data_IF_840195245441
#
_entry.id   IF_840195245441
#
_cell.length_a   1.000
_cell.length_b   1.000
_cell.length_c   1.000
_cell.angle_alpha   90.00
_cell.angle_beta   90.00
_cell.angle_gamma   90.00
#
_symmetry.space_group_name_H-M   'P 1'
#
loop_
_entity.id
_entity.type
_entity.pdbx_description
1 polymer ?
#
# COMPACT_ATOMS: atom_id res chain seq x y z
N UNK A 1 -20.90 -4.03 -28.88
CA UNK A 1 -19.67 -3.02 -28.85
C UNK A 1 -18.91 -3.90 -27.61
N UNK A 2 -17.42 -3.16 -27.74
CA UNK A 2 -16.61 -3.34 -26.52
C UNK A 2 -16.12 -1.86 -25.72
N UNK A 3 -16.52 -2.13 -24.87
CA UNK A 3 -16.20 -0.89 -23.87
C UNK A 3 -15.16 -1.69 -22.73
N UNK A 4 -14.76 -0.36 -22.08
CA UNK A 4 -13.59 -0.77 -21.52
C UNK A 4 -13.44 0.55 -20.09
N UNK A 5 -13.31 -0.13 -18.74
CA UNK A 5 -13.32 0.33 -17.63
C UNK A 5 -11.70 0.85 -17.04
N UNK A 6 -11.63 2.15 -16.72
CA UNK A 6 -10.37 2.15 -15.70
C UNK A 6 -10.97 2.95 -14.10
N UNK A 7 -10.45 2.01 -13.08
CA UNK A 7 -10.56 2.08 -11.92
C UNK A 7 -9.50 2.74 -11.33
N UNK A 8 -9.83 4.36 -11.13
CA UNK A 8 -8.60 4.88 -9.83
C UNK A 8 -8.81 4.47 -8.47
N UNK A 9 -8.32 4.41 -7.79
CA UNK A 9 -8.41 3.40 -6.21
C UNK A 9 -8.02 4.22 -5.41
N UNK A 10 -8.68 5.12 -4.42
CA UNK A 10 -8.03 4.97 -2.73
C UNK A 10 -8.83 3.99 -2.10
N UNK A 11 -8.14 4.73 -0.59
CA UNK A 11 -8.86 3.98 0.31
C UNK A 11 -10.46 3.95 0.28
N UNK A 12 -11.02 4.36 -0.08
CA UNK A 12 -12.49 4.74 0.77
C UNK A 12 -13.30 5.25 -0.59
N UNK A 13 -12.95 5.72 -1.58
CA UNK A 13 -13.68 6.20 -2.60
C UNK A 13 -12.60 5.79 -3.87
N UNK A 14 -13.28 4.71 -5.13
CA UNK A 14 -12.69 4.94 -6.71
C UNK A 14 -14.02 5.62 -7.56
N UNK A 15 -13.03 6.17 -8.11
CA UNK A 15 -13.10 7.05 -9.56
C UNK A 15 -13.63 5.79 -10.55
N UNK A 16 -14.60 5.74 -11.55
CA UNK A 16 -15.25 5.04 -12.57
C UNK A 16 -14.79 5.57 -13.51
N UNK A 17 -14.15 5.18 -15.13
CA UNK A 17 -14.81 6.11 -16.13
C UNK A 17 -14.76 4.96 -17.23
N UNK A 18 -15.47 4.68 -17.90
CA UNK A 18 -16.30 3.53 -18.73
C UNK A 18 -15.80 4.48 -20.34
N UNK A 19 -15.14 3.57 -21.36
CA UNK A 19 -15.07 4.54 -22.48
C UNK A 19 -15.34 2.95 -23.66
N UNK A 20 -15.83 4.06 -25.05
CA UNK A 20 -15.97 2.99 -25.91
C UNK A 20 -15.08 2.36 -26.74
N UNK A 21 -15.40 2.17 -27.96
CA UNK A 21 -14.22 1.80 -28.67
C UNK A 21 -13.34 2.47 -29.51
N UNK A 22 -14.20 3.75 -29.56
CA UNK A 22 -13.66 4.64 -30.01
C UNK A 22 -12.58 6.01 -28.96
N UNK A 23 -12.78 5.57 -27.55
CA UNK A 23 -12.31 6.13 -26.62
C UNK A 23 -13.27 7.28 -26.05
N UNK A 24 -14.57 7.52 -26.72
CA UNK A 24 -15.60 8.64 -26.43
C UNK A 24 -15.54 8.18 -24.88
N UNK A 25 -15.88 8.61 -23.59
CA UNK A 25 -16.79 8.51 -22.33
C UNK A 25 -18.19 8.48 -22.67
N UNK A 26 -18.73 7.02 -22.24
CA UNK A 26 -19.66 6.74 -22.16
C UNK A 26 -20.56 6.78 -20.52
N UNK A 27 -19.60 6.66 -19.86
CA UNK A 27 -19.79 6.63 -18.14
C UNK A 27 -18.96 6.99 -17.49
N UNK A 28 -19.32 7.92 -16.50
CA UNK A 28 -18.82 8.24 -15.04
C UNK A 28 -18.97 8.26 -13.84
N UNK A 29 -18.34 7.47 -12.93
CA UNK A 29 -18.90 7.42 -11.70
C UNK A 29 -17.71 7.49 -10.60
N UNK A 30 -18.72 7.06 -9.47
CA UNK A 30 -17.68 6.91 -8.42
C UNK A 30 -18.42 6.17 -7.20
N UNK A 31 -17.91 5.21 -6.52
CA UNK A 31 -18.25 4.18 -5.69
C UNK A 31 -17.39 4.02 -4.45
N UNK A 32 -17.97 3.56 -3.27
CA UNK A 32 -16.80 3.00 -2.47
C UNK A 32 -15.88 1.98 -2.98
N UNK A 33 -14.36 1.97 -1.65
CA UNK A 33 -13.69 0.69 -2.75
C UNK A 33 -14.30 -0.10 -2.03
N UNK A 34 -14.92 -0.45 -2.33
CA UNK A 34 -15.19 -2.36 -1.80
C UNK A 34 -15.51 -2.61 -4.09
N UNK A 35 -15.52 -4.05 -4.11
CA UNK A 35 -15.83 -5.45 -5.34
C UNK A 35 -17.29 -5.19 -5.44
N UNK A 36 -17.90 -5.08 -4.30
CA UNK A 36 -19.58 -5.06 -4.34
C UNK A 36 -19.85 -3.96 -4.98
N UNK A 37 -19.58 -2.59 -4.54
CA UNK A 37 -20.11 -1.09 -4.41
C UNK A 37 -19.57 -0.83 -5.95
N UNK A 38 -18.25 -1.29 -6.24
CA UNK A 38 -17.37 -1.12 -7.72
C UNK A 38 -18.67 -2.02 -8.29
N UNK A 39 -18.83 -3.03 -8.37
CA UNK A 39 -19.83 -3.97 -9.50
C UNK A 39 -20.84 -2.94 -9.97
N UNK A 40 -21.94 -2.94 -8.39
CA UNK A 40 -22.85 -2.02 -9.01
C UNK A 40 -23.17 -0.77 -9.46
N UNK A 41 -21.89 0.10 -8.93
CA UNK A 41 -21.74 0.69 -9.87
C UNK A 41 -21.33 1.18 -11.73
N UNK A 42 -21.06 -0.38 -12.17
CA UNK A 42 -20.79 -0.78 -13.45
C UNK A 42 -21.92 -1.36 -13.70
N UNK A 43 -22.94 -1.64 -13.25
CA UNK A 43 -23.66 -2.20 -13.87
C UNK A 43 -25.06 -1.06 -14.28
N UNK A 44 -24.21 0.15 -14.05
CA UNK A 44 -25.33 1.22 -14.57
C UNK A 44 -24.86 1.57 -16.25
N UNK A 45 -23.51 0.80 -16.00
CA UNK A 45 -22.68 0.80 -17.54
C UNK A 45 -23.03 -0.23 -18.77
N UNK A 46 -22.56 -0.14 -19.64
CA UNK A 46 -22.42 -1.08 -20.51
C UNK A 46 -21.39 -1.89 -20.26
N UNK A 47 -21.70 -3.44 -20.11
CA UNK A 47 -20.50 -4.70 -19.85
C UNK A 47 -19.19 -4.22 -20.57
N UNK A 48 -18.63 -4.02 -19.65
CA UNK A 48 -17.05 -3.82 -20.06
C UNK A 48 -16.30 -5.51 -20.23
N UNK A 49 -15.56 -5.10 -21.41
CA UNK A 49 -14.75 -5.90 -22.03
C UNK A 49 -13.41 -6.84 -20.89
N UNK A 50 -12.73 -5.00 -20.71
CA UNK A 50 -11.67 -5.00 -19.66
C UNK A 50 -11.80 -4.31 -18.80
N UNK A 51 -11.48 -4.56 -17.84
CA UNK A 51 -11.40 -3.36 -16.32
C UNK A 51 -10.36 -2.96 -15.82
N UNK A 52 -9.72 -1.65 -15.65
CA UNK A 52 -8.15 -1.85 -15.96
C UNK A 52 -7.53 -0.72 -14.33
N UNK A 53 -7.07 -1.66 -13.39
CA UNK A 53 -7.04 -0.50 -12.32
C UNK A 53 -5.02 -0.18 -12.51
N UNK A 54 -4.62 0.50 -11.20
CA UNK A 54 -2.93 0.25 -10.67
C UNK A 54 -3.04 -0.62 -9.60
N UNK A 55 -1.63 -1.30 -9.76
CA UNK A 55 -1.33 -1.60 -8.25
C UNK A 55 -1.49 -0.65 -7.04
N UNK A 56 -1.95 -1.23 -6.08
CA UNK A 56 -2.10 0.07 -4.73
C UNK A 56 -1.98 -0.94 -3.21
N UNK A 57 -2.59 -0.88 -2.53
CA UNK A 57 -2.60 -1.73 -1.12
C UNK A 57 -3.83 -2.01 -1.32
N UNK A 58 -5.17 -1.20 -1.87
CA UNK A 58 -6.21 -2.35 -1.86
C UNK A 58 -6.39 -2.91 -3.55
N UNK A 59 -5.48 -3.19 -4.28
CA UNK A 59 -5.67 -3.67 -5.38
C UNK A 59 -5.84 -5.33 -5.27
N UNK A 60 -5.07 -6.01 -4.26
CA UNK A 60 -5.48 -7.74 -3.60
C UNK A 60 -6.50 -7.80 -3.72
N UNK A 61 -7.26 -6.92 -2.56
CA UNK A 61 -8.57 -7.65 -2.26
C UNK A 61 -9.88 -7.22 -3.09
N UNK A 62 -9.62 -6.33 -3.84
CA UNK A 62 -10.72 -5.71 -5.15
C UNK A 62 -10.10 -6.46 -6.55
N UNK A 63 -8.71 -7.01 -6.72
CA UNK A 63 -8.52 -7.66 -7.93
C UNK A 63 -9.34 -9.02 -7.97
N UNK A 64 -9.53 -9.65 -6.17
CA UNK A 64 -9.84 -10.71 -6.07
C UNK A 64 -11.62 -10.84 -5.62
N UNK A 65 -11.94 -9.95 -5.31
CA UNK A 65 -13.45 -9.37 -5.06
C UNK A 65 -13.95 -9.21 -6.44
N UNK A 66 -13.69 -8.59 -7.62
CA UNK A 66 -14.38 -8.62 -9.01
C UNK A 66 -13.98 -9.44 -9.50
N UNK A 67 -12.96 -10.26 -9.51
CA UNK A 67 -13.05 -11.33 -10.28
C UNK A 67 -13.61 -12.57 -9.78
N UNK A 68 -13.91 -13.03 -8.94
CA UNK A 68 -15.52 -14.04 -7.43
C UNK A 68 -16.72 -13.14 -8.43
N UNK A 69 -17.17 -11.83 -8.64
CA UNK A 69 -18.17 -11.12 -9.12
C UNK A 69 -18.05 -11.85 -10.64
N UNK A 70 -17.50 -11.98 -10.85
CA UNK A 70 -17.40 -12.50 -12.84
C UNK A 70 -16.54 -11.10 -13.58
N UNK A 71 -16.05 -10.16 -12.99
CA UNK A 71 -15.83 -8.82 -13.88
C UNK A 71 -14.20 -9.38 -14.36
N UNK A 72 -13.90 -8.85 -15.57
CA UNK A 72 -12.74 -9.12 -16.22
C UNK A 72 -11.74 -8.18 -15.79
N UNK A 73 -11.48 -8.10 -14.42
CA UNK A 73 -10.59 -7.21 -13.75
C UNK A 73 -8.76 -7.37 -14.04
N UNK A 74 -8.42 -6.54 -14.50
CA UNK A 74 -6.91 -6.39 -14.67
C UNK A 74 -5.87 -5.69 -13.93
N UNK A 75 -5.15 -5.72 -13.57
CA UNK A 75 -4.18 -5.08 -12.73
C UNK A 75 -2.89 -5.11 -13.30
N UNK A 76 -2.80 -3.69 -13.26
CA UNK A 76 -1.50 -2.98 -14.03
C UNK A 76 -0.32 -2.08 -12.96
N UNK A 77 0.56 -2.14 -13.59
CA UNK A 77 2.01 -1.82 -12.73
C UNK A 77 1.97 -0.05 -12.92
N UNK A 78 2.02 0.28 -11.26
CA UNK A 78 1.93 1.85 -11.44
C UNK A 78 2.52 2.76 -12.24
N UNK A 79 3.62 2.50 -12.38
CA UNK A 79 4.90 3.31 -13.29
C UNK A 79 4.55 3.25 -14.41
N UNK A 80 4.05 2.51 -15.15
CA UNK A 80 3.53 1.99 -16.61
C UNK A 80 2.35 2.82 -16.85
N UNK A 81 1.24 2.57 -16.00
CA UNK A 81 0.24 3.30 -16.06
C UNK A 81 0.54 4.82 -15.71
N UNK A 82 1.26 5.14 -15.12
CA UNK A 82 1.82 6.34 -14.43
C UNK A 82 2.47 7.33 -15.80
N UNK A 83 3.21 6.95 -16.94
CA UNK A 83 3.95 7.22 -17.60
C UNK A 83 3.21 7.23 -18.86
N UNK A 84 2.06 6.51 -19.31
CA UNK A 84 0.93 6.18 -20.10
C UNK A 84 0.37 7.70 -19.57
N UNK A 85 -0.48 7.79 -18.39
CA UNK A 85 -1.18 8.87 -17.84
C UNK A 85 -0.08 10.60 -18.08
N UNK A 86 0.90 10.69 -17.88
CA UNK A 86 1.50 11.58 -18.07
C UNK A 86 1.79 11.99 -19.66
N UNK A 87 1.70 11.19 -20.41
CA UNK A 87 1.59 11.42 -21.71
C UNK A 87 -0.18 12.12 -22.70
N UNK A 88 -1.15 11.77 -21.72
CA UNK A 88 -2.17 12.34 -21.93
C UNK A 88 -3.48 13.11 -21.12
N UNK A 89 -2.44 13.80 -19.89
CA UNK A 89 -2.88 14.48 -19.20
C UNK A 89 -2.21 15.87 -18.86
N UNK A 90 -2.78 17.21 -19.37
CA UNK A 90 -1.89 18.25 -18.84
C UNK A 90 -2.14 18.36 -17.06
N UNK A 91 -3.55 17.84 -16.12
CA UNK A 91 -3.58 17.99 -14.95
C UNK A 91 -3.75 16.93 -14.57
N UNK A 92 -3.16 16.57 -13.40
CA UNK A 92 -3.78 15.35 -12.07
C UNK A 92 -5.09 15.43 -11.44
N UNK A 93 -5.82 14.78 -11.96
CA UNK A 93 -6.96 14.63 -10.83
C UNK A 93 -7.30 13.25 -10.70
N UNK A 94 -7.84 12.41 -9.96
CA UNK A 94 -8.56 11.06 -9.97
C UNK A 94 -8.96 10.70 -11.04
N UNK A 95 -9.93 11.83 -11.66
CA UNK A 95 -11.21 11.71 -12.58
C UNK A 95 -10.67 11.53 -14.02
N UNK A 96 -9.09 12.02 -13.91
CA UNK A 96 -8.48 11.92 -15.55
C UNK A 96 -7.37 10.66 -15.00
N UNK A 97 -7.03 10.34 -14.00
CA UNK A 97 -6.69 9.27 -14.14
C UNK A 97 -7.32 7.55 -14.11
N UNK A 98 -8.65 7.90 -13.92
CA UNK A 98 -9.64 7.16 -13.98
C UNK A 98 -9.79 6.71 -15.66
N UNK A 99 -9.77 8.09 -16.56
CA UNK A 99 -10.32 7.87 -17.76
C UNK A 99 -9.08 7.65 -18.51
N UNK A 100 -7.74 7.65 -18.07
CA UNK A 100 -6.52 7.41 -18.55
C UNK A 100 -6.37 5.70 -18.84
N UNK A 101 -6.77 5.15 -17.09
CA UNK A 101 -6.97 4.22 -17.11
C UNK A 101 -7.69 3.11 -17.88
N UNK A 102 -8.75 3.58 -18.09
CA UNK A 102 -9.75 2.98 -19.11
C UNK A 102 -9.49 3.43 -20.59
N UNK A 103 -8.72 4.42 -21.54
CA UNK A 103 -7.98 4.31 -22.75
C UNK A 103 -6.71 3.20 -22.38
N UNK A 104 -5.93 2.79 -21.31
CA UNK A 104 -5.12 1.89 -21.09
C UNK A 104 -5.75 0.73 -21.38
N UNK A 105 -6.74 0.47 -20.82
CA UNK A 105 -8.05 -0.69 -20.79
C UNK A 105 -8.25 -0.71 -22.26
N UNK A 106 -8.24 0.31 -23.24
CA UNK A 106 -9.03 0.21 -24.78
C UNK A 106 -7.98 -0.13 -25.48
N UNK A 107 -6.85 0.53 -25.05
CA UNK A 107 -5.29 -0.02 -26.10
C UNK A 107 -4.97 -1.27 -26.50
N UNK A 108 -5.21 -1.69 -24.70
CA UNK A 108 -4.64 -2.89 -24.38
C UNK A 108 -2.46 -3.01 -24.42
N UNK A 109 -2.24 -1.83 -24.66
CA UNK A 109 -0.65 -1.00 -24.13
C UNK A 109 -0.58 -1.08 -22.88
N UNK A 110 -0.20 -2.26 -22.15
CA UNK A 110 0.25 -2.04 -20.87
C UNK A 110 0.58 -3.76 -20.76
N UNK A 111 1.38 -3.99 -19.51
CA UNK A 111 1.15 -5.24 -19.02
C UNK A 111 1.15 -5.64 -17.62
N UNK A 112 0.25 -6.32 -17.47
CA UNK A 112 -0.71 -7.23 -16.55
C UNK A 112 0.28 -7.90 -15.51
N UNK A 113 -0.04 -6.70 -13.75
CA UNK A 113 0.52 -7.59 -12.81
C UNK A 113 -0.16 -8.89 -12.61
N UNK A 114 0.63 -9.84 -12.36
CA UNK A 114 0.13 -10.87 -11.22
C UNK A 114 0.07 -10.85 -9.99
N UNK A 115 -1.73 -10.87 -9.43
CA UNK A 115 -2.16 -10.75 -7.96
C UNK A 115 -1.68 -11.93 -7.43
N UNK A 116 -1.09 -11.66 -6.38
CA UNK A 116 -0.87 -12.68 -5.32
C UNK A 116 -1.86 -13.25 -4.80
N UNK A 117 -2.18 -14.55 -3.84
CA UNK A 117 -3.32 -14.61 -3.32
C UNK A 117 -3.35 -14.15 -2.18
N UNK A 118 -4.88 -13.84 -1.45
CA UNK A 118 -4.74 -12.88 0.05
C UNK A 118 -4.36 -14.00 1.08
N UNK A 119 -3.93 -15.38 0.98
CA UNK A 119 -3.07 -16.17 1.96
C UNK A 119 -1.67 -15.62 1.55
N UNK A 120 -1.26 -15.69 0.27
CA UNK A 120 0.57 -15.03 0.71
C UNK A 120 0.42 -14.04 1.23
N UNK A 121 -0.33 -12.73 0.44
CA UNK A 121 -0.62 -11.20 1.39
C UNK A 121 -0.49 -11.46 3.19
N UNK A 122 -1.37 -12.43 3.37
CA UNK A 122 -1.27 -12.56 5.01
C UNK A 122 -0.05 -13.09 5.41
N UNK A 123 0.39 -14.52 4.63
CA UNK A 123 1.80 -14.42 5.41
C UNK A 123 2.99 -13.43 5.17
N UNK A 124 3.20 -12.76 3.94
CA UNK A 124 3.57 -12.26 3.48
C UNK A 124 3.87 -10.28 4.79
N UNK A 125 2.38 -10.32 5.51
CA UNK A 125 2.55 -9.45 6.35
C UNK A 125 2.76 -9.63 7.92
N UNK A 126 2.73 -10.85 7.99
CA UNK A 126 3.20 -11.46 8.76
C UNK A 126 4.64 -11.24 9.24
N UNK A 127 5.42 -11.47 7.79
CA UNK A 127 7.15 -11.56 8.21
C UNK A 127 7.44 -10.61 8.06
N UNK A 128 6.50 -9.45 7.51
CA UNK A 128 7.08 -7.90 7.32
C UNK A 128 6.98 -7.18 9.17
N UNK A 129 5.61 -7.67 9.60
CA UNK A 129 5.30 -7.16 10.83
C UNK A 129 6.36 -7.60 12.24
N UNK A 130 6.60 -9.16 12.13
CA UNK A 130 8.06 -9.47 12.32
C UNK A 130 9.07 -8.89 12.38
N UNK A 131 9.65 -8.47 11.20
CA UNK A 131 10.63 -8.13 10.65
C UNK A 131 10.96 -6.59 11.69
N UNK A 132 10.04 -6.23 11.23
CA UNK A 132 9.56 -4.62 12.06
C UNK A 132 9.87 -4.39 13.32
N UNK A 133 9.83 -5.33 14.44
CA UNK A 133 9.32 -5.62 15.27
C UNK A 133 10.83 -6.02 15.99
N UNK A 134 11.20 -6.58 15.37
CA UNK A 134 12.98 -7.46 15.71
C UNK A 134 13.55 -6.36 15.68
N UNK A 135 13.65 -5.51 14.32
CA UNK A 135 14.34 -4.00 14.18
C UNK A 135 14.26 -2.83 15.09
N UNK A 136 12.89 -3.16 15.76
CA UNK A 136 12.89 -2.07 16.57
C UNK A 136 13.59 -2.25 18.03
N UNK A 137 13.08 -3.79 18.43
CA UNK A 137 13.43 -4.12 19.75
C UNK A 137 15.16 -4.24 19.55
N UNK A 138 15.93 -4.41 18.57
CA UNK A 138 17.43 -4.19 18.38
C UNK A 138 17.81 -2.62 18.62
N UNK A 139 16.65 -1.89 17.98
CA UNK A 139 17.35 -0.39 17.80
C UNK A 139 16.97 -0.02 19.70
N UNK A 140 16.18 -0.23 20.12
CA UNK A 140 15.76 0.34 21.49
C UNK A 140 17.14 -0.41 22.08
N UNK A 141 17.69 -1.92 21.92
CA UNK A 141 18.44 -2.58 22.98
C UNK A 141 19.67 -1.38 22.67
N UNK A 142 20.08 -1.35 21.40
CA UNK A 142 21.07 -0.44 21.21
C UNK A 142 21.21 1.13 21.48
N UNK A 143 20.08 1.25 21.74
CA UNK A 143 20.18 3.37 22.44
C UNK A 143 20.11 3.33 23.82
N UNK A 144 19.41 1.98 24.70
CA UNK A 144 19.50 1.92 26.24
C UNK A 144 20.96 1.73 26.36
N UNK A 145 21.94 0.74 25.69
CA UNK A 145 22.86 0.60 25.97
C UNK A 145 24.11 1.79 25.64
N UNK A 146 23.77 2.38 24.38
CA UNK A 146 24.41 3.86 24.21
C UNK A 146 23.95 4.61 25.31
N UNK A 147 23.04 4.42 26.08
CA UNK A 147 22.59 5.78 26.89
C UNK A 147 23.35 5.48 28.34
N UNK A 148 23.41 4.18 28.87
CA UNK A 148 24.07 3.58 29.70
C UNK A 148 25.43 3.88 30.01
N UNK A 149 26.31 4.22 28.94
CA UNK A 149 27.62 3.90 28.88
C UNK A 149 28.37 5.48 29.14
N UNK A 150 26.84 6.59 28.81
CA UNK A 150 27.27 7.84 29.33
C UNK A 150 27.23 8.12 31.11
N UNK A 151 26.44 6.99 31.59
CA UNK A 151 26.42 6.55 33.45
C UNK A 151 27.90 6.00 33.77
N UNK A 152 28.52 5.03 32.78
CA UNK A 152 29.67 4.30 33.11
C UNK A 152 29.60 3.09 33.11
N UNK A 153 28.27 2.48 32.81
CA UNK A 153 27.37 1.01 32.87
C UNK A 153 27.45 0.87 31.59
N UNK A 154 28.20 -0.38 31.30
CA UNK A 154 28.40 -1.51 30.45
C UNK A 154 27.16 -2.55 30.49
N UNK A 155 26.38 -2.34 29.53
CA UNK A 155 25.16 -3.51 29.34
C UNK A 155 25.79 -4.63 28.26
N UNK A 156 24.94 -6.13 28.86
CA UNK A 156 25.32 -7.03 28.08
C UNK A 156 25.34 -7.24 26.59
N UNK A 157 25.78 -7.84 25.73
CA UNK A 157 24.94 -7.41 24.50
C UNK A 157 24.03 -8.35 23.84
N UNK A 158 23.76 -9.52 24.70
CA UNK A 158 22.30 -10.12 24.52
C UNK A 158 21.10 -9.78 25.65
N UNK A 159 20.25 -9.89 25.18
CA UNK A 159 18.98 -9.44 25.56
C UNK A 159 18.48 -10.45 26.95
N UNK A 160 19.17 -10.88 28.32
CA UNK A 160 18.84 -11.41 29.04
C UNK A 160 18.33 -11.10 30.12
N UNK A 161 18.33 -11.73 31.13
CA UNK A 161 17.03 -11.36 32.65
C UNK A 161 18.98 -10.10 33.00
N UNK A 162 19.89 -10.60 32.97
CA UNK A 162 20.65 -9.70 33.29
C UNK A 162 21.00 -8.53 32.72
N UNK A 163 20.71 -8.29 31.38
CA UNK A 163 20.81 -7.26 30.59
C UNK A 163 19.55 -6.19 31.46
N UNK A 164 18.14 -6.72 31.77
CA UNK A 164 17.18 -6.12 32.39
C UNK A 164 17.59 -5.60 33.61
N UNK A 165 18.05 -6.67 34.37
CA UNK A 165 18.66 -6.39 35.78
C UNK A 165 19.82 -5.07 35.83
N UNK A 166 20.72 -4.79 34.92
CA UNK A 166 21.82 -4.40 35.13
C UNK A 166 21.00 -2.71 34.64
N UNK A 167 20.17 -2.86 33.41
CA UNK A 167 19.45 -1.67 33.41
C UNK A 167 18.53 -1.07 34.47
N UNK A 168 17.70 -1.62 35.60
CA UNK A 168 16.98 -1.55 36.57
C UNK A 168 17.97 -0.97 37.34
N UNK A 169 18.87 -1.70 37.46
CA UNK A 169 19.64 -1.07 38.49
C UNK A 169 20.44 0.07 38.48
N UNK A 170 20.72 0.41 37.06
CA UNK A 170 20.96 1.66 36.58
C UNK A 170 20.21 3.17 36.98
N UNK A 171 18.79 2.77 37.56
CA UNK A 171 17.48 3.75 37.78
C UNK A 171 18.46 4.61 39.37
N UNK A 172 18.69 3.77 40.08
CA UNK A 172 19.42 3.76 41.26
C UNK A 172 20.53 5.29 41.20
N UNK A 173 21.39 5.20 40.24
CA UNK A 173 22.03 6.21 39.78
C UNK A 173 21.48 7.55 40.62
N UNK A 174 21.71 7.51 41.41
CA UNK A 174 22.06 9.20 42.10
C UNK A 174 23.15 9.91 41.30
N UNK A 175 22.94 10.88 40.94
CA UNK A 175 24.09 11.63 39.83
C UNK A 175 24.61 12.37 41.78
N UNK A 176 25.40 11.79 42.47
CA UNK A 176 26.33 12.10 43.14
C UNK A 176 26.76 13.10 42.77
N UNK A 177 26.74 14.71 43.09
CA UNK A 177 27.46 15.84 42.74
C UNK A 177 29.04 15.65 42.98
N UNK A 178 29.73 15.52 42.16
CA UNK A 178 31.30 15.36 42.61
C UNK A 178 31.32 16.80 42.77
N UNK A 179 32.12 17.31 44.44
CA UNK A 179 32.44 18.70 44.62
C UNK A 179 33.29 18.99 43.69
N UNK A 180 32.88 19.77 42.96
CA UNK A 180 34.22 20.53 42.48
C UNK A 180 35.15 20.29 43.32
N UNK A 181 36.78 20.56 42.77
CA UNK A 181 38.01 20.47 43.43
C UNK A 181 38.31 21.80 43.19
N UNK A 182 38.06 22.40 44.19
CA UNK A 182 38.96 24.11 43.87
C UNK A 182 40.59 23.68 43.59
#
# INVERSE_FOLDING_TARGET
MDYFAGLDISMDETHICVVDRDGAVVYEGKSASTAEAIADKLSEAPSCHRIVFETGRMAPILFHGLIQLGLPAVCVESRQAYQALKSLATHKTDRNDARGLAHLARTGFFKPVHVKSLSAHAVRSLIIARKKLVGQRVTLENQIRGLAVVFGVRLPRALTAAFIDQALKAKEWQVSPRPCAD
#
